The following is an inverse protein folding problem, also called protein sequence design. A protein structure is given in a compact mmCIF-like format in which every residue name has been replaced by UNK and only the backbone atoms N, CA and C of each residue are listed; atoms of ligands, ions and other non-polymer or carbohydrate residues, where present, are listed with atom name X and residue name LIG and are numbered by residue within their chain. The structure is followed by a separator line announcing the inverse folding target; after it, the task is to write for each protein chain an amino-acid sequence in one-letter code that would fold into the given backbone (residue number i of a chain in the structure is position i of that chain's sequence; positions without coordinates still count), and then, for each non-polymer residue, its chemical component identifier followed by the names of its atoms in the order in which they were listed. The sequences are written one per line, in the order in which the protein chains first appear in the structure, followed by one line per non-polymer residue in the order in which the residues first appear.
data_IF_883575712457
#
_entry.id   IF_883575712457
#
_cell.length_a   1.000
_cell.length_b   1.000
_cell.length_c   1.000
_cell.angle_alpha   90.00
_cell.angle_beta   90.00
_cell.angle_gamma   90.00
#
_symmetry.space_group_name_H-M   'P 1'
#
loop_
_entity.id
_entity.type
_entity.pdbx_description
1 polymer ?
#
# COMPACT_ATOMS: atom_id res chain seq x y z
N UNK A 1 -0.74 24.96 -15.05
CA UNK A 1 0.62 25.62 -14.87
C UNK A 1 0.42 26.90 -14.52
N UNK A 2 1.03 27.61 -13.67
CA UNK A 2 1.12 28.99 -13.23
C UNK A 2 1.85 29.67 -14.47
N UNK A 3 1.71 30.81 -14.47
CA UNK A 3 2.94 31.53 -15.34
C UNK A 3 4.05 31.57 -14.98
N UNK A 4 4.07 31.80 -13.21
CA UNK A 4 5.37 31.92 -12.45
C UNK A 4 6.06 30.70 -12.48
N UNK A 5 5.31 29.43 -12.36
CA UNK A 5 6.07 28.02 -12.33
C UNK A 5 6.57 28.12 -13.71
N UNK A 6 5.58 27.53 -14.81
CA UNK A 6 6.64 27.95 -16.08
C UNK A 6 7.48 29.20 -16.40
N UNK A 7 8.03 29.94 -15.42
CA UNK A 7 9.00 30.95 -15.71
C UNK A 7 10.36 30.62 -15.23
N UNK A 8 9.85 29.44 -14.18
CA UNK A 8 11.09 29.18 -13.19
C UNK A 8 11.53 27.57 -14.07
N UNK A 9 10.75 26.76 -15.16
CA UNK A 9 11.05 26.01 -15.57
C UNK A 9 11.69 25.89 -16.97
N UNK A 10 11.38 27.05 -17.61
CA UNK A 10 12.27 28.14 -18.72
C UNK A 10 13.57 28.17 -18.34
N UNK A 11 13.86 28.25 -17.37
CA UNK A 11 15.14 28.54 -16.89
C UNK A 11 16.39 27.11 -16.52
N UNK A 12 16.04 26.73 -16.84
CA UNK A 12 15.89 25.17 -16.56
C UNK A 12 16.86 24.44 -17.58
N UNK A 13 17.98 23.76 -18.20
CA UNK A 13 18.48 23.14 -18.63
C UNK A 13 17.44 22.05 -19.78
N UNK A 14 16.56 21.31 -18.90
CA UNK A 14 15.73 20.30 -19.36
C UNK A 14 14.23 21.15 -20.10
N UNK A 15 14.44 22.39 -20.02
CA UNK A 15 12.82 22.80 -20.83
C UNK A 15 13.95 23.15 -22.32
N UNK A 16 15.34 23.20 -22.66
CA UNK A 16 15.53 22.97 -23.91
C UNK A 16 15.39 21.84 -24.64
N UNK A 17 15.73 20.84 -23.48
CA UNK A 17 15.48 19.46 -24.22
C UNK A 17 13.94 19.04 -24.53
N UNK A 18 13.24 19.71 -23.61
CA UNK A 18 11.54 19.30 -24.07
C UNK A 18 11.47 20.29 -24.95
N UNK A 19 11.69 21.56 -25.19
CA UNK A 19 11.17 22.15 -26.13
C UNK A 19 11.63 21.02 -27.46
N UNK A 20 12.84 20.85 -27.58
CA UNK A 20 13.93 20.16 -28.52
C UNK A 20 12.52 18.60 -28.91
N UNK A 21 12.13 18.14 -28.10
CA UNK A 21 11.27 17.20 -28.01
C UNK A 21 9.80 17.42 -28.67
N UNK A 22 9.39 18.68 -27.78
CA UNK A 22 7.85 19.34 -28.84
C UNK A 22 8.49 19.36 -30.05
N UNK A 23 9.33 20.40 -30.47
CA UNK A 23 9.24 20.36 -31.99
C UNK A 23 9.65 19.80 -32.94
N UNK A 24 9.94 18.15 -32.20
CA UNK A 24 10.17 17.30 -33.15
C UNK A 24 8.38 16.36 -33.36
N UNK A 25 8.02 16.88 -32.18
CA UNK A 25 6.76 15.89 -32.06
C UNK A 25 5.52 16.88 -33.21
N UNK A 26 5.50 18.15 -32.93
CA UNK A 26 4.89 18.94 -33.76
C UNK A 26 5.19 18.47 -35.45
N UNK A 27 6.54 18.52 -35.85
CA UNK A 27 6.86 17.99 -37.04
C UNK A 27 6.35 16.51 -37.62
N UNK A 28 6.57 16.03 -36.69
CA UNK A 28 5.83 14.17 -36.88
C UNK A 28 4.77 14.45 -37.20
N UNK A 29 3.78 14.58 -35.97
CA UNK A 29 2.40 14.62 -35.94
C UNK A 29 1.98 16.08 -36.93
N UNK A 30 2.01 17.12 -36.81
CA UNK A 30 1.62 18.34 -37.49
C UNK A 30 0.42 18.75 -36.49
N UNK A 31 1.47 19.00 -35.09
CA UNK A 31 0.29 19.39 -34.15
C UNK A 31 1.17 20.80 -33.57
N UNK A 32 0.34 21.40 -32.85
CA UNK A 32 0.65 22.43 -32.07
C UNK A 32 0.85 21.67 -30.34
N UNK A 33 1.83 22.49 -29.79
CA UNK A 33 2.01 21.74 -28.61
C UNK A 33 2.44 22.85 -27.66
N UNK A 34 1.43 23.41 -26.69
CA UNK A 34 1.36 24.92 -25.90
C UNK A 34 2.87 24.54 -24.99
N UNK A 35 3.13 25.94 -24.57
CA UNK A 35 4.54 26.52 -23.68
C UNK A 35 4.16 25.32 -22.53
N UNK A 36 2.87 25.71 -21.89
CA UNK A 36 2.59 25.03 -20.72
C UNK A 36 2.25 23.40 -20.87
N UNK A 37 2.61 22.37 -22.19
CA UNK A 37 2.90 21.14 -22.26
C UNK A 37 4.31 20.72 -22.10
N UNK A 38 4.86 21.69 -22.95
CA UNK A 38 6.30 21.46 -22.80
C UNK A 38 6.37 21.83 -21.43
N UNK A 39 6.21 22.41 -20.60
CA UNK A 39 6.80 22.74 -19.16
C UNK A 39 6.11 21.33 -18.57
N UNK A 40 5.23 20.98 -18.88
CA UNK A 40 4.80 19.19 -18.37
C UNK A 40 5.67 18.45 -18.29
N UNK A 41 5.90 18.17 -19.88
CA UNK A 41 7.46 17.76 -20.31
C UNK A 41 8.54 17.75 -19.20
N UNK A 42 9.13 19.36 -19.13
CA UNK A 42 10.44 19.11 -18.29
C UNK A 42 10.17 19.08 -16.79
N UNK A 43 8.97 18.78 -16.64
CA UNK A 43 8.76 18.57 -15.05
C UNK A 43 9.33 17.24 -14.90
N UNK A 44 8.47 16.41 -15.75
CA UNK A 44 8.85 14.74 -15.91
C UNK A 44 10.06 14.48 -16.85
N UNK A 45 10.56 15.04 -17.19
CA UNK A 45 12.18 14.75 -17.87
C UNK A 45 12.83 15.23 -16.55
N UNK A 46 12.99 15.93 -15.53
CA UNK A 46 13.76 16.32 -14.48
C UNK A 46 13.03 15.59 -13.09
N UNK A 47 12.10 14.99 -13.35
CA UNK A 47 11.87 13.79 -12.49
C UNK A 47 12.28 12.52 -13.05
N UNK A 48 12.80 11.98 -14.08
CA UNK A 48 13.21 10.90 -14.60
C UNK A 48 14.58 11.22 -14.33
N UNK A 49 15.78 12.07 -14.86
CA UNK A 49 16.99 12.38 -14.84
C UNK A 49 17.86 12.31 -13.57
N UNK A 50 18.63 11.09 -13.26
CA UNK A 50 19.29 11.01 -12.02
C UNK A 50 20.74 12.01 -12.06
N UNK A 51 20.57 12.42 -13.30
CA UNK A 51 22.38 13.11 -13.47
C UNK A 51 22.07 14.66 -13.03
N UNK A 52 20.74 14.70 -12.53
CA UNK A 52 20.52 15.93 -12.16
C UNK A 52 21.20 16.24 -10.69
N UNK A 53 21.63 15.29 -9.91
CA UNK A 53 21.79 14.71 -8.73
C UNK A 53 23.04 15.57 -7.88
N UNK A 54 23.56 16.35 -8.79
CA UNK A 54 25.44 16.86 -8.24
C UNK A 54 25.73 18.23 -8.19
N UNK A 55 24.48 18.92 -7.26
CA UNK A 55 24.65 20.51 -7.37
C UNK A 55 23.98 21.54 -6.47
N UNK A 56 22.93 20.62 -5.97
CA UNK A 56 22.14 21.72 -4.83
C UNK A 56 21.33 20.50 -4.30
N UNK A 57 22.07 20.66 -3.01
CA UNK A 57 21.29 19.81 -1.76
C UNK A 57 20.76 18.42 -1.88
N UNK A 58 21.40 17.66 -2.47
CA UNK A 58 20.97 16.30 -3.31
C UNK A 58 21.50 15.44 -2.06
N UNK A 59 22.85 15.09 -1.50
CA UNK A 59 23.21 14.40 -0.46
C UNK A 59 22.97 14.05 0.47
N UNK A 60 22.31 15.24 0.91
CA UNK A 60 20.94 14.87 2.38
C UNK A 60 19.66 14.49 2.14
N UNK A 61 18.90 14.90 1.07
CA UNK A 61 17.83 14.25 0.26
C UNK A 61 17.85 12.79 0.02
N UNK A 62 18.82 12.07 -1.02
CA UNK A 62 19.53 10.70 -1.09
C UNK A 62 19.46 10.00 0.23
N UNK A 63 19.97 11.01 0.86
CA UNK A 63 20.53 10.32 2.30
C UNK A 63 19.22 9.96 3.36
N UNK A 64 18.57 10.86 3.35
CA UNK A 64 17.12 10.87 3.61
C UNK A 64 16.42 9.55 3.36
N UNK A 65 15.92 9.81 1.91
CA UNK A 65 15.03 8.34 1.43
C UNK A 65 15.96 7.06 1.82
N UNK A 66 17.07 7.19 1.67
CA UNK A 66 17.98 5.88 1.73
C UNK A 66 18.14 5.49 3.39
N UNK A 67 17.96 6.72 4.14
CA UNK A 67 17.56 6.23 5.26
C UNK A 67 15.94 5.65 6.07
N UNK A 68 15.36 6.19 5.25
CA UNK A 68 13.62 6.05 5.24
C UNK A 68 13.45 5.12 4.93
N UNK A 69 13.76 4.50 3.36
CA UNK A 69 13.70 3.60 2.76
C UNK A 69 14.71 1.98 3.66
N UNK A 70 15.72 2.42 4.57
CA UNK A 70 16.08 1.41 5.24
C UNK A 70 15.21 0.41 6.55
N UNK A 71 14.48 2.18 7.09
CA UNK A 71 13.49 1.69 8.12
C UNK A 71 12.46 1.57 7.28
N UNK A 72 11.62 1.25 6.52
CA UNK A 72 10.59 0.83 5.77
C UNK A 72 10.77 -0.34 5.71
N UNK A 73 12.42 -0.75 5.15
CA UNK A 73 12.29 -2.64 5.11
C UNK A 73 12.35 -2.98 6.38
N UNK A 74 13.13 -2.26 7.58
CA UNK A 74 12.77 -3.00 8.61
C UNK A 74 11.59 -3.23 9.02
N UNK A 75 10.65 -2.16 9.51
CA UNK A 75 9.29 -1.90 9.58
C UNK A 75 8.80 -3.89 9.23
N UNK A 76 8.84 -3.54 7.72
CA UNK A 76 8.35 -4.49 6.61
C UNK A 76 8.40 -5.81 7.45
N UNK A 77 10.01 -6.20 7.61
CA UNK A 77 10.90 -7.31 7.89
C UNK A 77 10.12 -7.75 8.99
N UNK A 78 9.82 -6.83 10.21
CA UNK A 78 9.39 -7.04 11.56
C UNK A 78 7.91 -7.37 11.68
N UNK A 79 7.23 -6.55 10.44
CA UNK A 79 5.93 -7.12 10.70
C UNK A 79 5.47 -8.37 9.88
N UNK A 80 6.14 -8.84 9.09
CA UNK A 80 5.86 -10.29 8.28
C UNK A 80 6.57 -10.98 8.39
N UNK A 81 7.65 -11.08 9.10
CA UNK A 81 8.49 -12.07 9.67
C UNK A 81 9.72 -12.28 9.24
N UNK A 82 9.74 -11.83 7.59
CA UNK A 82 10.77 -11.99 6.69
C UNK A 82 12.20 -11.41 6.59
N UNK A 83 13.20 -12.03 6.98
CA UNK A 83 14.37 -10.83 7.02
C UNK A 83 15.11 -10.89 5.48
N UNK A 84 14.47 -9.40 5.39
CA UNK A 84 14.88 -8.40 4.03
C UNK A 84 16.07 -7.56 4.32
N UNK A 85 16.45 -7.46 5.46
CA UNK A 85 17.49 -6.49 5.51
C UNK A 85 18.90 -6.54 5.04
N UNK A 86 19.15 -7.76 4.78
CA UNK A 86 20.21 -8.15 3.86
C UNK A 86 20.10 -8.17 2.70
N UNK A 87 18.96 -7.94 1.89
CA UNK A 87 18.87 -7.97 0.20
C UNK A 87 19.05 -6.25 -0.17
N UNK A 88 20.53 -6.56 -0.62
CA UNK A 88 20.60 -5.46 -1.19
C UNK A 88 19.62 -4.99 -2.67
N UNK A 89 19.68 -5.81 -3.50
CA UNK A 89 18.90 -5.36 -4.48
C UNK A 89 17.38 -4.92 -4.30
N UNK A 90 16.78 -5.57 -3.34
CA UNK A 90 15.35 -4.60 -2.79
C UNK A 90 15.68 -3.40 -2.25
N UNK A 91 16.96 -3.38 -1.55
CA UNK A 91 17.39 -1.49 -0.92
C UNK A 91 17.36 -0.67 -1.94
N UNK A 92 18.36 -1.40 -2.82
CA UNK A 92 18.49 -0.47 -4.27
C UNK A 92 17.33 -0.53 -5.20
N UNK A 93 16.70 -0.85 -5.45
CA UNK A 93 15.46 -1.29 -6.14
C UNK A 93 14.10 0.06 -5.46
N UNK A 94 14.16 -0.38 -3.99
CA UNK A 94 13.48 1.05 -3.48
C UNK A 94 13.88 2.32 -3.88
N UNK A 95 15.10 2.43 -3.19
CA UNK A 95 15.96 3.99 -3.38
C UNK A 95 15.78 4.45 -4.73
N UNK A 96 16.00 3.60 -5.92
CA UNK A 96 15.77 3.73 -7.00
C UNK A 96 14.06 3.96 -7.62
N UNK A 97 13.23 3.62 -6.88
CA UNK A 97 12.07 4.02 -7.57
C UNK A 97 11.25 4.97 -6.56
N UNK A 98 11.81 5.22 -5.44
CA UNK A 98 11.68 6.06 -4.17
C UNK A 98 12.16 7.67 -4.84
N UNK A 99 13.30 7.48 -4.34
CA UNK A 99 14.28 8.80 -5.38
C UNK A 99 13.02 9.60 -6.16
N UNK A 100 12.85 9.24 -7.69
CA UNK A 100 12.16 9.85 -8.65
C UNK A 100 10.57 9.98 -7.91
N UNK A 101 10.09 9.30 -6.89
CA UNK A 101 8.46 8.82 -6.77
C UNK A 101 8.50 10.03 -5.54
N UNK A 102 9.69 10.49 -4.53
CA UNK A 102 9.25 11.79 -3.86
C UNK A 102 9.36 12.82 -4.21
N UNK A 103 9.98 13.10 -5.65
CA UNK A 103 9.96 14.45 -6.33
C UNK A 103 8.44 14.50 -6.97
N UNK A 104 8.24 13.54 -7.93
CA UNK A 104 6.69 13.65 -8.56
C UNK A 104 5.28 13.43 -7.28
N UNK A 105 5.57 13.05 -6.27
CA UNK A 105 4.47 12.67 -5.08
C UNK A 105 4.38 14.26 -4.13
N UNK A 106 6.18 15.16 -3.80
CA UNK A 106 5.80 16.69 -3.50
C UNK A 106 4.73 17.22 -4.51
N UNK A 107 5.32 17.26 -5.86
CA UNK A 107 4.84 18.20 -7.35
C UNK A 107 3.00 17.61 -7.54
N UNK A 108 2.46 16.59 -6.69
CA UNK A 108 1.23 16.07 -6.67
C UNK A 108 1.03 15.49 -8.04
N UNK A 109 2.20 15.23 -9.20
CA UNK A 109 1.72 14.24 -10.20
C UNK A 109 1.45 12.86 -10.24
N UNK A 110 0.38 12.44 -10.19
CA UNK A 110 -0.10 10.95 -10.09
C UNK A 110 0.37 10.44 -11.34
N UNK A 111 0.70 9.00 -10.83
CA UNK A 111 1.45 7.76 -12.03
C UNK A 111 0.11 7.13 -11.74
N UNK A 112 -0.24 5.80 -12.88
CA UNK A 112 -0.97 4.97 -12.96
C UNK A 112 -0.54 3.88 -13.07
N UNK A 113 -1.08 2.71 -11.81
CA UNK A 113 -0.59 1.38 -12.08
C UNK A 113 -1.97 0.50 -12.61
N UNK A 114 -1.98 -0.13 -13.74
CA UNK A 114 -3.30 -1.01 -14.17
C UNK A 114 -3.27 -2.01 -12.87
N UNK A 115 -2.27 -2.20 -12.48
CA UNK A 115 -2.45 -3.43 -11.32
C UNK A 115 -2.98 -3.39 -10.23
N UNK A 116 -3.41 -2.16 -9.86
CA UNK A 116 -3.08 -1.27 -8.56
C UNK A 116 -4.49 -2.48 -7.66
N UNK A 117 -5.62 -2.68 -8.52
CA UNK A 117 -7.01 -3.59 -7.49
C UNK A 117 -6.34 -5.11 -7.76
N UNK A 118 -5.76 -5.73 -8.68
CA UNK A 118 -5.27 -7.04 -8.68
C UNK A 118 -4.15 -7.03 -7.53
N UNK A 119 -3.23 -6.36 -7.08
CA UNK A 119 -2.07 -6.11 -6.10
C UNK A 119 -2.65 -6.16 -4.92
N UNK A 120 -4.06 -5.06 -4.78
CA UNK A 120 -4.62 -4.93 -3.63
C UNK A 120 -4.73 -6.33 -3.29
N UNK A 121 -5.76 -6.94 -3.86
CA UNK A 121 -6.42 -8.12 -3.81
C UNK A 121 -5.52 -9.26 -3.35
N UNK A 122 -4.51 -9.77 -4.48
CA UNK A 122 -3.78 -10.75 -4.27
C UNK A 122 -2.34 -10.71 -2.81
N UNK A 123 -2.42 -9.56 -2.30
CA UNK A 123 -1.10 -8.95 -1.87
C UNK A 123 -1.69 -8.22 -0.59
N UNK A 124 -3.04 -8.81 -0.25
CA UNK A 124 -4.03 -7.88 0.81
C UNK A 124 -3.02 -7.07 2.01
N UNK A 125 -1.96 -7.68 2.50
CA UNK A 125 -1.89 -8.17 3.81
C UNK A 125 -0.43 -7.02 4.07
N UNK A 126 0.06 -7.08 2.70
CA UNK A 126 1.32 -6.86 2.15
C UNK A 126 0.86 -5.25 2.43
N UNK A 127 0.11 -5.02 1.03
CA UNK A 127 -0.51 -3.49 0.91
C UNK A 127 -0.06 -3.06 1.94
N UNK A 128 -1.66 -3.59 2.61
CA UNK A 128 -1.83 -2.69 4.53
C UNK A 128 -0.23 -2.37 5.07
N UNK A 129 0.37 -3.53 5.11
CA UNK A 129 1.82 -3.40 6.18
C UNK A 129 2.42 -2.39 5.41
N UNK A 130 2.81 -2.07 3.94
CA UNK A 130 3.64 -1.20 3.25
C UNK A 130 2.95 0.58 3.31
N UNK A 131 1.53 0.45 3.35
CA UNK A 131 0.62 1.54 3.53
C UNK A 131 1.06 2.16 4.83
N UNK A 132 0.63 1.27 6.25
CA UNK A 132 1.69 2.09 7.36
C UNK A 132 2.85 2.50 7.46
N UNK A 133 3.48 1.40 6.62
CA UNK A 133 5.16 2.26 6.83
C UNK A 133 5.24 3.42 6.34
N UNK A 134 4.61 3.69 4.94
CA UNK A 134 4.65 4.92 4.34
C UNK A 134 4.20 6.04 5.47
N UNK A 135 3.09 5.78 5.47
CA UNK A 135 2.53 6.57 6.51
C UNK A 135 3.50 7.01 7.58
N UNK A 136 4.47 5.69 8.42
CA UNK A 136 5.14 6.18 9.63
C UNK A 136 6.12 7.02 9.31
N UNK A 137 7.41 6.61 7.96
CA UNK A 137 8.37 6.79 8.04
C UNK A 137 7.95 8.33 6.62
N UNK A 138 6.85 8.54 6.06
CA UNK A 138 7.13 9.64 5.04
C UNK A 138 5.52 10.56 5.35
N UNK A 139 5.39 10.85 6.87
CA UNK A 139 3.93 11.22 7.16
C UNK A 139 3.92 12.71 6.56
N UNK A 140 4.96 13.30 5.81
CA UNK A 140 4.83 14.29 5.27
C UNK A 140 3.99 14.70 3.95
N UNK A 141 4.45 13.11 2.99
CA UNK A 141 3.73 12.70 1.63
C UNK A 141 2.55 11.71 1.84
N UNK A 142 1.68 11.96 1.19
CA UNK A 142 0.81 11.55 0.75
C UNK A 142 0.74 10.34 -0.44
N UNK A 143 0.96 8.92 -0.38
CA UNK A 143 1.20 7.32 -0.98
C UNK A 143 0.14 7.22 -1.78
N UNK A 144 -0.41 7.80 -3.06
CA UNK A 144 -1.50 7.32 -3.53
C UNK A 144 -1.51 5.52 -3.66
N UNK A 145 -3.22 4.57 -3.71
CA UNK A 145 -2.65 3.55 -3.56
C UNK A 145 -1.82 2.65 -4.73
N UNK A 146 -1.73 3.64 -6.28
CA UNK A 146 -0.87 3.16 -7.34
C UNK A 146 0.58 3.22 -6.82
N UNK A 147 1.33 4.37 -6.10
CA UNK A 147 2.58 4.01 -5.77
C UNK A 147 2.80 2.92 -4.44
N UNK A 148 1.84 2.44 -3.55
CA UNK A 148 1.54 2.00 -2.65
C UNK A 148 1.72 0.37 -3.39
N UNK A 149 0.81 0.04 -4.56
CA UNK A 149 0.90 -0.70 -5.11
C UNK A 149 2.77 -1.37 -5.86
N UNK A 150 3.12 -0.21 -6.38
CA UNK A 150 4.60 0.07 -7.25
C UNK A 150 5.57 -0.82 -5.81
N UNK A 151 5.43 -0.24 -4.24
CA UNK A 151 6.44 -0.82 -3.33
C UNK A 151 5.99 -2.57 -3.16
N UNK A 152 4.76 -2.46 -3.29
CA UNK A 152 4.23 -3.88 -3.21
C UNK A 152 4.87 -4.88 -4.05
N UNK A 153 5.19 -4.60 -5.54
CA UNK A 153 5.95 -5.17 -6.78
C UNK A 153 7.31 -5.60 -6.10
N UNK A 154 8.02 -4.73 -5.19
CA UNK A 154 9.42 -4.26 -4.83
C UNK A 154 9.30 -5.95 -3.47
N UNK A 155 8.73 -5.18 -2.94
CA UNK A 155 8.61 -6.55 -1.44
C UNK A 155 8.10 -7.77 -2.01
N UNK A 156 7.22 -8.40 -2.92
CA UNK A 156 6.91 -9.10 -3.55
C UNK A 156 7.07 -9.85 -4.65
N UNK A 157 8.36 -9.28 -5.20
CA UNK A 157 9.35 -9.77 -5.78
C UNK A 157 10.53 -10.69 -4.85
N UNK A 158 10.89 -9.82 -3.85
CA UNK A 158 11.46 -10.97 -3.28
C UNK A 158 10.90 -11.71 -1.72
N UNK A 159 9.83 -11.66 -1.63
CA UNK A 159 8.91 -12.32 -0.46
C UNK A 159 8.21 -13.09 -1.59
N UNK A 160 8.69 -14.77 -1.48
CA UNK A 160 7.99 -15.62 -1.97
C UNK A 160 6.45 -15.77 -1.36
N UNK A 161 5.57 -14.66 -1.16
CA UNK A 161 4.57 -15.10 -0.86
C UNK A 161 3.63 -15.88 -1.81
N UNK A 162 2.91 -16.90 -1.24
CA UNK A 162 1.48 -17.29 -2.07
C UNK A 162 0.56 -16.72 -2.46
N UNK A 163 -0.11 -16.60 -3.26
CA UNK A 163 -1.40 -15.83 -3.66
C UNK A 163 -2.38 -16.45 -2.37
N UNK A 164 -2.76 -18.08 -1.29
CA UNK A 164 -3.59 -18.26 -0.85
C UNK A 164 -2.80 -18.01 0.58
N UNK A 165 -1.64 -17.63 0.85
CA UNK A 165 -1.56 -17.24 2.16
C UNK A 165 -1.54 -15.48 2.70
N UNK A 166 -2.41 -15.11 1.72
CA UNK A 166 -2.68 -13.94 1.80
C UNK A 166 -4.69 -14.08 2.28
N UNK A 167 -5.02 -14.75 1.72
CA UNK A 167 -6.42 -15.55 2.31
C UNK A 167 -6.98 -15.09 3.79
N UNK A 168 -7.65 -14.21 4.30
CA UNK A 168 -7.89 -14.83 5.85
C UNK A 168 -9.35 -15.41 6.07
N UNK A 169 -9.29 -16.54 7.14
CA UNK A 169 -10.01 -17.27 7.21
C UNK A 169 -10.39 -16.59 8.98
N UNK A 170 -12.17 -16.07 8.56
CA UNK A 170 -12.50 -15.82 10.05
C UNK A 170 -13.60 -16.55 10.58
N UNK A 171 -14.04 -16.83 12.07
CA UNK A 171 -14.67 -17.57 12.76
C UNK A 171 -15.97 -15.60 13.35
N UNK A 172 -17.02 -16.36 12.91
CA UNK A 172 -17.95 -15.61 12.95
C UNK A 172 -19.09 -15.83 14.19
N UNK A 173 -18.96 -15.08 15.82
CA UNK A 173 -19.49 -15.90 16.75
C UNK A 173 -20.92 -15.08 17.47
N UNK A 174 -22.13 -15.71 17.12
CA UNK A 174 -23.16 -14.91 17.70
C UNK A 174 -23.84 -15.53 18.78
N UNK A 175 -24.76 -14.81 19.35
CA UNK A 175 -25.73 -15.28 20.64
C UNK A 175 -26.24 -16.83 20.22
N UNK A 176 -27.24 -16.24 19.37
CA UNK A 176 -28.38 -17.51 19.06
C UNK A 176 -29.19 -17.33 17.77
N UNK A 177 -28.35 -17.15 16.63
CA UNK A 177 -28.96 -17.58 15.11
C UNK A 177 -28.37 -17.38 14.02
N UNK A 178 -28.07 -18.48 13.38
CA UNK A 178 -28.06 -19.01 11.90
C UNK A 178 -27.69 -17.49 10.88
N UNK A 179 -29.08 -16.72 11.28
CA UNK A 179 -29.56 -15.36 10.60
C UNK A 179 -28.55 -14.57 10.31
N UNK A 180 -28.42 -14.32 11.87
CA UNK A 180 -27.70 -13.06 12.24
C UNK A 180 -26.07 -13.57 11.69
N UNK A 181 -25.91 -14.49 11.88
CA UNK A 181 -24.26 -14.78 11.61
C UNK A 181 -23.88 -14.85 10.43
N UNK A 182 -25.14 -15.15 9.31
CA UNK A 182 -24.60 -15.20 7.82
C UNK A 182 -25.24 -13.71 7.15
N UNK A 183 -25.97 -13.09 8.23
CA UNK A 183 -26.23 -11.59 7.60
C UNK A 183 -25.01 -10.57 8.08
N UNK A 184 -24.17 -11.09 9.09
CA UNK A 184 -22.94 -10.33 9.89
C UNK A 184 -21.88 -11.51 8.46
N UNK A 185 -21.60 -12.07 8.32
CA UNK A 185 -20.58 -13.00 7.23
C UNK A 185 -20.86 -12.47 5.78
N UNK A 186 -21.88 -12.51 5.42
CA UNK A 186 -22.56 -11.97 3.80
C UNK A 186 -21.88 -10.22 4.10
N UNK A 187 -22.24 -9.02 4.63
CA UNK A 187 -21.87 -7.95 5.11
C UNK A 187 -20.02 -8.18 4.75
N UNK A 188 -19.52 -8.79 5.78
CA UNK A 188 -18.15 -8.98 5.83
C UNK A 188 -17.27 -9.28 4.55
N UNK A 189 -17.15 -10.32 4.06
CA UNK A 189 -17.28 -10.32 2.63
C UNK A 189 -17.90 -9.61 1.32
N UNK A 190 -18.51 -8.33 1.70
CA UNK A 190 -18.86 -7.89 0.42
C UNK A 190 -18.07 -6.49 0.69
N UNK A 191 -17.98 -6.06 2.56
CA UNK A 191 -17.07 -4.95 2.50
C UNK A 191 -15.72 -5.05 2.30
N UNK A 192 -15.09 -6.42 2.78
CA UNK A 192 -14.10 -7.09 3.27
C UNK A 192 -13.69 -8.36 2.69
N UNK A 193 -13.61 -8.16 0.92
CA UNK A 193 -13.85 -9.16 -0.04
C UNK A 193 -12.18 -10.07 0.55
N UNK A 194 -11.22 -9.63 1.30
CA UNK A 194 -9.94 -9.92 1.61
C UNK A 194 -10.27 -11.05 2.28
N UNK A 195 -11.21 -11.09 3.46
CA UNK A 195 -11.61 -12.39 4.37
C UNK A 195 -12.09 -13.41 2.83
N UNK A 196 -11.88 -14.64 2.84
CA UNK A 196 -12.29 -15.73 1.98
C UNK A 196 -13.11 -16.73 2.15
N UNK A 197 -12.67 -16.85 3.62
CA UNK A 197 -13.63 -18.22 4.03
C UNK A 197 -14.31 -17.67 5.78
N UNK A 198 -15.63 -17.99 5.66
CA UNK A 198 -15.86 -17.97 7.13
C UNK A 198 -16.99 -18.91 7.32
N UNK A 199 -15.96 -19.51 8.28
CA UNK A 199 -17.30 -20.29 9.66
C UNK A 199 -17.99 -19.35 10.87
N UNK A 200 -18.91 -20.10 10.92
CA UNK A 200 -20.39 -19.76 11.78
C UNK A 200 -20.17 -20.87 13.20
N UNK A 201 -20.48 -19.74 14.40
CA UNK A 201 -20.35 -20.69 14.97
C UNK A 201 -21.35 -19.67 16.12
N UNK A 202 -22.06 -20.17 17.04
CA UNK A 202 -22.78 -19.88 18.28
C UNK A 202 -21.67 -19.78 19.97
N UNK A 203 -22.22 -19.04 20.85
CA UNK A 203 -21.07 -18.72 21.99
C UNK A 203 -20.94 -19.88 22.79
N UNK A 204 -21.89 -20.83 22.33
CA UNK A 204 -22.20 -21.94 23.26
C UNK A 204 -21.15 -22.84 22.75
N UNK A 205 -21.25 -23.14 21.05
CA UNK A 205 -20.29 -23.91 20.96
C UNK A 205 -18.71 -23.77 20.39
N UNK A 206 -18.30 -22.40 20.66
CA UNK A 206 -16.96 -22.29 20.64
C UNK A 206 -16.08 -23.26 21.56
N UNK A 207 -16.48 -23.21 22.62
CA UNK A 207 -15.73 -23.95 23.68
C UNK A 207 -15.32 -25.28 22.83
N UNK A 208 -15.74 -25.98 21.71
CA UNK A 208 -15.92 -26.99 20.99
C UNK A 208 -14.68 -26.79 19.47
N UNK A 209 -14.61 -25.60 19.41
CA UNK A 209 -13.86 -25.26 18.42
C UNK A 209 -12.51 -24.78 18.87
N UNK A 210 -11.39 -24.83 17.82
CA UNK A 210 -9.86 -24.52 18.29
C UNK A 210 -9.96 -23.00 17.50
N UNK A 211 -9.83 -22.01 18.18
CA UNK A 211 -10.22 -21.05 17.50
C UNK A 211 -8.94 -20.04 16.97
N UNK A 212 -7.95 -21.24 17.74
CA UNK A 212 -6.29 -21.12 16.55
C UNK A 212 -6.54 -21.18 15.62
N UNK A 213 -7.13 -22.01 14.83
CA UNK A 213 -6.78 -22.70 13.42
C UNK A 213 -7.53 -21.39 12.74
N UNK A 214 -8.30 -20.43 13.34
CA UNK A 214 -8.51 -19.08 12.69
C UNK A 214 -7.88 -17.97 12.78
N UNK A 215 -7.55 -16.89 11.59
CA UNK A 215 -6.91 -15.96 11.57
C UNK A 215 -7.43 -14.61 12.50
N UNK A 216 -8.39 -14.98 12.57
CA UNK A 216 -9.60 -13.82 13.41
C UNK A 216 -10.70 -14.47 13.41
N UNK A 217 -11.23 -13.75 14.82
CA UNK A 217 -12.65 -13.67 15.43
C UNK A 217 -13.43 -12.45 15.47
N UNK A 218 -14.74 -12.76 15.02
CA UNK A 218 -15.43 -11.58 15.12
C UNK A 218 -16.95 -12.15 15.44
N UNK A 219 -17.50 -11.24 16.68
CA UNK A 219 -18.34 -11.42 17.44
C UNK A 219 -19.36 -10.44 17.31
N UNK A 220 -20.28 -11.03 18.03
CA UNK A 220 -21.21 -10.07 17.96
C UNK A 220 -22.32 -9.98 19.64
N UNK A 221 -21.47 -10.87 20.53
CA UNK A 221 -21.24 -10.69 21.55
C UNK A 221 -20.11 -10.78 22.43
N UNK A 222 -20.32 -10.25 23.60
CA UNK A 222 -18.88 -10.44 24.15
C UNK A 222 -18.63 -11.89 24.71
N UNK A 223 -17.58 -12.42 24.21
CA UNK A 223 -16.83 -13.78 24.41
C UNK A 223 -16.37 -13.75 26.02
N UNK A 224 -16.49 -14.86 26.83
CA UNK A 224 -16.11 -14.53 28.17
C UNK A 224 -14.74 -15.40 28.60
N UNK A 225 -13.63 -15.95 27.51
CA UNK A 225 -12.77 -16.55 27.57
C UNK A 225 -11.39 -15.83 27.30
N UNK A 226 -10.77 -15.60 28.22
CA UNK A 226 -9.87 -14.18 28.50
C UNK A 226 -8.69 -14.48 27.33
N UNK A 227 -8.17 -16.11 26.56
CA UNK A 227 -7.61 -16.40 25.92
C UNK A 227 -8.06 -16.05 24.37
N UNK A 228 -9.24 -15.97 24.02
CA UNK A 228 -9.28 -15.62 22.44
C UNK A 228 -10.01 -13.97 22.34
N UNK A 229 -8.59 -13.86 21.00
CA UNK A 229 -8.66 -12.33 21.15
C UNK A 229 -9.62 -12.19 19.75
N UNK A 230 -10.66 -11.50 19.85
CA UNK A 230 -11.69 -10.70 18.82
C UNK A 230 -11.80 -9.73 19.12
N UNK A 231 -12.54 -8.95 17.78
CA UNK A 231 -13.33 -7.76 17.74
C UNK A 231 -15.24 -8.33 17.46
N UNK A 232 -15.11 -7.07 18.15
CA UNK A 232 -16.94 -7.04 18.72
C UNK A 232 -17.21 -5.76 17.67
N UNK A 233 -18.36 -6.20 16.93
CA UNK A 233 -19.18 -5.37 15.48
C UNK A 233 -20.52 -5.78 15.97
N UNK A 234 -21.45 -4.69 15.36
CA UNK A 234 -22.79 -4.96 15.08
C UNK A 234 -23.24 -5.97 14.03
N UNK A 235 -24.28 -6.68 14.45
CA UNK A 235 -24.83 -7.45 13.63
C UNK A 235 -25.38 -7.38 12.57
N UNK A 236 -24.90 -5.95 12.15
CA UNK A 236 -25.45 -4.76 10.76
C UNK A 236 -24.12 -4.68 9.84
N UNK A 237 -23.03 -4.87 11.07
CA UNK A 237 -21.86 -4.62 10.39
C UNK A 237 -22.21 -3.03 9.61
N UNK A 238 -21.61 -1.65 10.53
CA UNK A 238 -22.06 0.05 10.33
C UNK A 238 -19.88 -0.56 9.70
N UNK A 239 -20.15 1.14 9.39
CA UNK A 239 -18.52 1.69 8.52
C UNK A 239 -17.79 1.85 9.67
N UNK A 240 -18.42 2.23 10.76
CA UNK A 240 -17.34 2.11 12.02
C UNK A 240 -16.55 0.56 12.49
N UNK A 241 -17.42 -0.40 12.40
CA UNK A 241 -17.60 -1.84 12.72
C UNK A 241 -16.37 -2.08 11.40
N UNK A 242 -16.84 -1.73 10.15
CA UNK A 242 -15.50 -2.09 9.24
C UNK A 242 -14.27 -1.76 9.33
N UNK A 243 -14.49 -0.43 9.70
CA UNK A 243 -13.08 0.23 10.21
C UNK A 243 -12.49 -0.31 11.09
N UNK A 244 -12.78 -0.73 12.09
CA UNK A 244 -12.49 -1.36 13.53
C UNK A 244 -11.69 -3.02 12.87
N UNK A 245 -12.46 -3.78 11.81
CA UNK A 245 -12.16 -5.12 11.46
C UNK A 245 -11.02 -4.73 10.54
N UNK A 246 -10.49 -3.78 9.59
CA UNK A 246 -9.22 -3.53 9.10
C UNK A 246 -8.54 -3.16 10.01
N UNK A 247 -8.49 -2.34 10.85
CA UNK A 247 -7.86 -2.28 12.14
C UNK A 247 -7.23 -3.42 12.88
N UNK A 248 -8.09 -3.93 13.36
CA UNK A 248 -7.62 -5.28 13.78
C UNK A 248 -7.25 -6.18 12.84
N UNK A 249 -6.86 -6.65 11.28
CA UNK A 249 -6.56 -7.42 10.83
C UNK A 249 -5.08 -6.68 10.95
N UNK A 250 -4.92 -5.20 10.57
CA UNK A 250 -3.47 -4.46 10.36
C UNK A 250 -2.55 -4.66 11.97
N UNK A 251 -3.38 -4.94 12.50
CA UNK A 251 -2.58 -5.46 13.88
C UNK A 251 -2.20 -6.80 14.20
N UNK A 252 -3.13 -7.95 13.09
CA UNK A 252 -3.08 -9.41 13.36
C UNK A 252 -1.69 -9.57 12.37
N UNK A 253 -1.26 -8.51 11.26
CA UNK A 253 -0.56 -8.85 10.18
C UNK A 253 0.40 -10.02 10.09
N UNK A 254 1.28 -9.92 11.43
CA UNK A 254 2.74 -10.78 11.73
C UNK A 254 2.24 -12.25 12.06
N UNK A 255 1.33 -12.27 12.69
CA UNK A 255 0.07 -13.67 13.25
C UNK A 255 -0.27 -14.28 11.65
N UNK A 256 -1.00 -13.52 11.10
CA UNK A 256 -1.48 -14.31 9.85
C UNK A 256 -0.57 -15.04 9.06
N UNK A 257 0.79 -14.02 8.72
CA UNK A 257 1.72 -14.22 7.66
C UNK A 257 2.33 -15.68 8.05
N UNK A 258 2.78 -15.75 9.68
CA UNK A 258 3.57 -16.55 10.42
C UNK A 258 3.10 -18.04 10.15
N UNK A 259 1.95 -17.83 10.57
CA UNK A 259 0.45 -19.45 10.52
C UNK A 259 0.91 -19.62 9.74
N UNK A 260 1.09 -19.47 8.09
CA UNK A 260 0.68 -19.97 6.76
C UNK A 260 2.34 -20.30 6.22
N UNK A 261 3.72 -20.08 6.39
CA UNK A 261 4.80 -20.68 6.56
C UNK A 261 4.64 -21.97 7.16
#
# INVERSE_FOLDING_TARGET
MEEEELLELKRTKEFESSLRMARALERMFNVEIPEAEVGYMTIHLRSANRSFQTEYRIDEIELDIALRTKKLIDFISNKTGYHLNENDSLYEGLVSHLEPAMNRLKEKMRIYNPLTQQIKKDYFLLFMAIEEGVERFFPEIEFPEDEIAFLVLHFGSVLEIKKEETKIHALVVCSSGIGSSKMLASRLKKELPEIAKFDLSSLMELKEIDASSYDMIVSTVPIPYEHIDYIMVSPLLNEDDAMRVKAHIKRKIPYIIEKKE
#
